data_IF_748562941621
#
_entry.id   IF_748562941621
#
_cell.length_a   1.000
_cell.length_b   1.000
_cell.length_c   1.000
_cell.angle_alpha   90.00
_cell.angle_beta   90.00
_cell.angle_gamma   90.00
#
_symmetry.space_group_name_H-M   'P 1'
#
loop_
_entity.id
_entity.type
_entity.pdbx_description
1 polymer ?
#
# COMPACT_ATOMS: atom_id res chain seq x y z
N UNK A 1 2.36 -45.30 -13.74
CA UNK A 1 2.16 -45.95 -12.64
C UNK A 1 0.86 -47.09 -12.98
N UNK A 2 -0.37 -46.97 -13.98
CA UNK A 2 -1.12 -48.01 -14.56
C UNK A 2 -0.70 -49.51 -14.91
N UNK A 3 0.98 -49.02 -15.88
CA UNK A 3 1.42 -49.87 -16.31
C UNK A 3 1.96 -51.21 -15.35
N UNK A 4 2.51 -50.69 -13.84
CA UNK A 4 2.90 -51.55 -12.69
C UNK A 4 1.79 -52.19 -12.23
N UNK A 5 0.61 -51.87 -12.30
CA UNK A 5 -0.67 -52.31 -11.63
C UNK A 5 -0.95 -53.47 -12.58
N UNK A 6 -0.36 -53.01 -13.87
CA UNK A 6 -1.28 -54.38 -14.88
C UNK A 6 -0.76 -55.59 -14.49
N UNK A 7 0.88 -55.33 -14.58
CA UNK A 7 2.12 -56.30 -14.38
C UNK A 7 1.96 -57.29 -13.44
N UNK A 8 1.81 -56.63 -12.34
CA UNK A 8 1.44 -56.90 -11.22
C UNK A 8 0.19 -58.01 -10.83
N UNK A 9 -1.24 -57.80 -11.37
CA UNK A 9 -1.83 -58.11 -11.59
C UNK A 9 -1.54 -59.48 -12.54
N UNK A 10 -1.17 -59.59 -13.76
CA UNK A 10 -0.67 -60.51 -14.29
C UNK A 10 0.39 -61.52 -13.68
N UNK A 11 1.32 -61.11 -13.30
CA UNK A 11 2.49 -61.75 -12.36
C UNK A 11 1.43 -62.72 -11.36
N UNK A 12 0.50 -61.78 -10.36
CA UNK A 12 -0.22 -62.85 -9.58
C UNK A 12 -1.15 -63.65 -10.70
N UNK A 13 -1.73 -63.38 -11.03
CA UNK A 13 -2.78 -64.88 -11.88
C UNK A 13 -2.15 -65.91 -12.41
N UNK A 14 -0.40 -65.51 -12.89
CA UNK A 14 0.26 -66.90 -13.52
C UNK A 14 1.01 -67.21 -11.93
N UNK A 15 1.04 -66.71 -11.32
CA UNK A 15 1.29 -67.66 -9.76
C UNK A 15 0.13 -68.67 -9.20
N UNK A 16 -0.89 -67.61 -9.04
CA UNK A 16 -1.91 -68.90 -8.81
C UNK A 16 -2.25 -69.76 -9.78
N UNK A 17 -2.33 -69.57 -10.64
CA UNK A 17 -2.51 -70.31 -12.01
C UNK A 17 -1.60 -71.79 -11.60
N UNK A 18 0.08 -71.28 -11.35
CA UNK A 18 0.77 -72.16 -11.07
C UNK A 18 0.90 -72.95 -10.25
N UNK A 19 0.44 -72.69 -8.90
CA UNK A 19 -0.16 -73.46 -7.91
C UNK A 19 -0.94 -74.24 -7.91
N UNK A 20 -2.39 -73.86 -8.96
CA UNK A 20 -2.91 -74.49 -8.64
C UNK A 20 -2.50 -76.12 -9.77
N UNK A 21 -2.09 -75.90 -10.77
CA UNK A 21 -1.44 -76.90 -11.60
C UNK A 21 -0.35 -77.56 -10.72
N UNK A 22 0.33 -77.14 -9.71
CA UNK A 22 1.50 -77.97 -9.19
C UNK A 22 0.56 -78.80 -7.98
N UNK A 23 -0.40 -78.48 -7.28
CA UNK A 23 -0.91 -78.86 -6.77
C UNK A 23 -2.40 -80.05 -7.35
N UNK A 24 -2.49 -79.74 -8.74
CA UNK A 24 -3.22 -81.04 -8.77
C UNK A 24 -2.94 -82.34 -9.47
N UNK A 25 -1.57 -82.06 -10.26
CA UNK A 25 -0.16 -83.01 -10.41
C UNK A 25 0.47 -83.74 -9.15
N UNK A 26 0.28 -83.02 -8.06
CA UNK A 26 0.73 -83.78 -7.28
C UNK A 26 -0.19 -85.06 -6.62
N UNK A 27 -1.38 -84.13 -6.90
CA UNK A 27 -2.51 -84.79 -6.16
C UNK A 27 -2.95 -86.24 -7.06
N UNK A 28 -2.72 -86.22 -8.47
CA UNK A 28 -2.87 -87.73 -9.02
C UNK A 28 -1.54 -88.25 -9.01
N UNK A 29 0.15 -87.74 -8.87
CA UNK A 29 0.70 -88.48 -8.59
C UNK A 29 0.86 -89.36 -7.14
N UNK A 30 0.19 -88.83 -6.14
CA UNK A 30 0.55 -89.27 -4.51
C UNK A 30 -1.11 -90.03 -4.59
N UNK A 31 -1.69 -89.73 -4.81
CA UNK A 31 -3.42 -90.19 -4.44
C UNK A 31 -3.92 -91.29 -5.41
N UNK A 32 -3.23 -90.90 -6.97
CA UNK A 32 -3.73 -91.83 -7.60
C UNK A 32 -2.80 -92.88 -8.13
N UNK A 33 -1.71 -92.33 -8.76
CA UNK A 33 -0.29 -93.46 -9.39
C UNK A 33 0.30 -93.95 -8.54
N UNK A 34 1.14 -93.02 -7.07
CA UNK A 34 1.49 -93.99 -6.07
C UNK A 34 0.47 -94.91 -5.37
N UNK A 35 -0.57 -94.69 -4.88
CA UNK A 35 -1.59 -95.66 -4.46
C UNK A 35 -1.61 -96.98 -5.39
N UNK A 36 -2.00 -96.63 -6.23
CA UNK A 36 -1.61 -97.72 -7.61
C UNK A 36 -0.67 -98.59 -7.43
N UNK A 37 0.52 -98.21 -7.49
CA UNK A 37 1.59 -98.80 -6.80
C UNK A 37 1.86 -99.38 -5.75
N UNK A 38 1.46 -98.97 -4.80
CA UNK A 38 1.23 -99.56 -3.29
C UNK A 38 0.63 -100.83 -3.74
N UNK A 39 -0.53 -100.13 -4.37
CA UNK A 39 -1.96 -102.06 -4.07
C UNK A 39 -1.30 -102.66 -4.92
N UNK A 40 -0.63 -102.89 -5.97
CA UNK A 40 -0.14 -104.12 -6.95
C UNK A 40 1.06 -104.58 -6.19
N UNK A 41 2.30 -103.51 -5.31
CA UNK A 41 2.93 -104.61 -4.52
C UNK A 41 2.55 -105.52 -3.47
N UNK A 42 1.68 -104.74 -2.80
CA UNK A 42 0.87 -105.63 -1.97
C UNK A 42 0.28 -106.94 -2.03
N UNK A 43 -0.36 -106.54 -3.60
CA UNK A 43 -0.82 -107.82 -4.18
C UNK A 43 -0.27 -109.33 -4.73
N UNK A 44 1.05 -108.21 -5.20
CA UNK A 44 2.36 -109.04 -5.19
C UNK A 44 2.98 -110.00 -3.54
N UNK A 45 2.79 -109.23 -2.81
CA UNK A 45 3.60 -109.62 -1.59
C UNK A 45 2.74 -110.34 -1.38
N UNK A 46 1.11 -110.30 -1.42
CA UNK A 46 0.27 -111.11 -0.86
C UNK A 46 0.27 -112.90 -0.86
N UNK A 47 0.39 -112.32 -2.30
CA UNK A 47 0.76 -113.93 -3.56
C UNK A 47 1.61 -114.96 -2.70
N UNK A 48 3.03 -113.63 -2.36
CA UNK A 48 4.42 -114.68 -2.16
C UNK A 48 3.56 -115.29 -0.56
N UNK A 49 3.45 -114.59 0.54
CA UNK A 49 2.67 -115.02 1.78
C UNK A 49 1.88 -116.15 1.47
N UNK A 50 1.03 -116.34 0.71
CA UNK A 50 0.35 -117.38 0.85
C UNK A 50 0.73 -118.74 0.55
N UNK A 51 1.71 -118.32 -0.70
CA UNK A 51 2.63 -119.16 -1.20
C UNK A 51 4.13 -120.05 -0.04
N UNK A 52 4.32 -119.09 1.02
CA UNK A 52 4.99 -119.25 2.07
C UNK A 52 4.26 -120.32 3.06
N UNK A 53 2.86 -119.95 3.52
CA UNK A 53 1.60 -120.39 4.08
C UNK A 53 1.37 -121.92 3.09
N UNK A 54 0.74 -122.17 2.34
CA UNK A 54 0.54 -123.12 1.51
C UNK A 54 1.63 -124.54 1.65
N UNK A 55 3.07 -123.40 1.55
CA UNK A 55 3.97 -124.46 1.35
C UNK A 55 4.39 -124.90 2.85
N UNK A 56 4.40 -124.26 4.23
CA UNK A 56 4.06 -123.91 5.37
C UNK A 56 3.27 -125.95 6.00
N UNK A 57 2.19 -125.91 5.42
CA UNK A 57 0.56 -126.66 5.35
C UNK A 57 1.32 -127.78 4.54
N UNK A 58 1.93 -127.90 3.54
CA UNK A 58 2.67 -128.87 2.83
C UNK A 58 3.52 -129.86 3.84
N UNK A 59 4.04 -129.08 4.45
CA UNK A 59 5.06 -129.76 5.36
C UNK A 59 5.12 -130.03 6.63
N UNK A 60 4.08 -129.19 7.86
CA UNK A 60 3.73 -129.46 8.59
C UNK A 60 3.13 -130.83 8.75
N UNK A 61 2.94 -131.93 9.83
CA UNK A 61 2.28 -132.71 10.40
C UNK A 61 1.50 -132.76 11.70
N UNK A 62 1.20 -131.43 12.13
CA UNK A 62 0.84 -131.39 13.97
C UNK A 62 -0.64 -130.78 13.36
N UNK A 63 -1.44 -131.01 13.69
CA UNK A 63 -2.90 -130.01 13.25
C UNK A 63 -3.08 -129.10 13.51
N UNK A 64 -2.44 -128.55 15.29
CA UNK A 64 -2.03 -127.60 16.18
C UNK A 64 -1.33 -126.16 15.54
N UNK A 65 -0.39 -126.63 14.55
CA UNK A 65 0.19 -126.11 14.25
C UNK A 65 0.20 -125.59 12.65
N UNK A 66 -0.44 -125.85 11.97
CA UNK A 66 -1.48 -126.27 10.51
C UNK A 66 -2.62 -124.80 11.14
N UNK A 67 -3.12 -124.99 11.47
CA UNK A 67 -4.39 -124.15 11.94
C UNK A 67 -4.00 -122.82 11.84
N UNK A 68 -2.94 -122.02 12.52
CA UNK A 68 -2.44 -120.73 12.42
C UNK A 68 -2.13 -120.84 10.80
N UNK A 69 -1.70 -121.15 9.77
CA UNK A 69 -0.89 -121.39 8.53
C UNK A 69 -2.16 -121.15 7.43
N UNK A 70 -3.30 -121.70 7.67
CA UNK A 70 -4.68 -122.06 7.12
C UNK A 70 -5.45 -120.59 7.33
N UNK A 71 -5.06 -120.39 8.55
CA UNK A 71 -6.16 -119.01 8.57
C UNK A 71 -5.24 -118.07 8.12
N UNK A 72 -3.27 -117.80 8.34
CA UNK A 72 -2.82 -116.63 7.36
C UNK A 72 -3.13 -116.78 5.90
N UNK A 73 -3.28 -118.03 5.38
CA UNK A 73 -3.51 -118.14 3.86
C UNK A 73 -4.62 -117.91 3.31
N UNK A 74 -6.07 -118.15 4.38
CA UNK A 74 -6.94 -117.03 4.01
C UNK A 74 -7.08 -115.53 4.22
N UNK A 75 -6.41 -115.41 5.14
CA UNK A 75 -6.62 -113.61 5.47
C UNK A 75 -5.97 -113.16 4.48
N UNK A 76 -4.47 -113.86 3.82
CA UNK A 76 -3.99 -113.03 2.53
C UNK A 76 -4.64 -113.24 1.58
N UNK A 77 -5.58 -113.97 1.16
CA UNK A 77 -6.44 -114.14 0.24
C UNK A 77 -7.25 -113.24 0.17
N UNK A 78 -8.05 -113.13 1.19
CA UNK A 78 -9.10 -112.00 1.33
C UNK A 78 -8.63 -110.77 1.12
N UNK A 79 -7.32 -110.46 1.78
CA UNK A 79 -6.15 -109.04 2.20
C UNK A 79 -6.36 -109.21 0.30
N UNK A 80 -5.37 -110.05 -0.05
CA UNK A 80 -5.51 -109.66 -1.93
C UNK A 80 -6.53 -109.49 -2.46
N UNK A 81 -7.87 -109.88 -2.73
CA UNK A 81 -8.88 -109.77 -3.09
C UNK A 81 -9.19 -108.39 -2.99
N UNK A 82 -9.40 -107.62 -1.43
CA UNK A 82 -9.61 -106.77 -1.66
C UNK A 82 -8.47 -105.25 -2.19
N UNK A 83 -7.49 -105.60 -1.98
CA UNK A 83 -6.19 -104.76 -2.99
C UNK A 83 -6.94 -104.85 -4.18
N UNK A 84 -6.85 -105.97 -4.78
CA UNK A 84 -7.43 -106.23 -6.43
C UNK A 84 -8.35 -105.27 -6.63
N UNK A 85 -9.67 -105.36 -5.70
CA UNK A 85 -11.16 -104.50 -5.57
C UNK A 85 -10.52 -102.91 -6.21
N UNK A 86 -9.76 -102.66 -4.71
CA UNK A 86 -9.36 -101.24 -4.90
C UNK A 86 -8.82 -100.55 -6.17
N UNK A 87 -7.57 -101.35 -6.30
CA UNK A 87 -6.89 -101.18 -7.58
C UNK A 87 -7.88 -100.82 -8.96
N UNK A 88 -8.85 -102.38 -9.12
CA UNK A 88 -9.76 -102.33 -10.32
C UNK A 88 -10.68 -100.95 -10.27
N UNK A 89 -10.93 -100.51 -8.92
CA UNK A 89 -12.00 -99.31 -8.89
C UNK A 89 -10.78 -98.23 -9.54
N UNK A 90 -9.79 -98.21 -8.37
CA UNK A 90 -8.98 -97.00 -8.84
C UNK A 90 -8.64 -96.84 -10.53
N UNK A 91 -8.61 -97.90 -10.70
CA UNK A 91 -8.25 -98.39 -12.30
C UNK A 91 -9.50 -98.11 -13.29
N UNK A 92 -10.68 -97.63 -12.79
CA UNK A 92 -11.83 -97.51 -13.85
C UNK A 92 -11.51 -96.38 -14.56
N UNK A 93 -10.91 -95.17 -14.25
CA UNK A 93 -10.73 -94.22 -14.39
C UNK A 93 -9.23 -93.38 -14.78
N UNK A 94 -9.03 -92.67 -15.46
CA UNK A 94 -7.82 -92.13 -16.39
C UNK A 94 -6.54 -93.57 -16.18
N UNK A 95 -6.66 -94.29 -16.64
CA UNK A 95 -5.38 -95.45 -16.72
C UNK A 95 -4.96 -95.55 -18.12
N UNK A 96 -3.63 -95.32 -18.49
CA UNK A 96 -2.97 -96.15 -19.74
C UNK A 96 -3.15 -97.07 -20.63
N UNK A 97 -3.08 -97.23 -21.80
CA UNK A 97 -3.14 -98.79 -22.53
C UNK A 97 -2.58 -99.63 -21.84
N UNK A 98 -1.50 -99.83 -21.65
CA UNK A 98 -0.70 -100.50 -21.08
C UNK A 98 -0.99 -101.26 -19.39
N UNK A 99 -1.25 -100.31 -18.64
CA UNK A 99 -2.03 -100.31 -17.86
C UNK A 99 -3.47 -101.25 -17.25
N UNK A 100 -4.13 -100.90 -17.91
CA UNK A 100 -5.39 -101.70 -18.44
C UNK A 100 -5.01 -103.03 -18.86
N UNK A 101 -4.07 -103.42 -19.86
CA UNK A 101 -3.76 -104.21 -21.02
C UNK A 101 -2.80 -105.32 -19.26
N UNK A 102 -2.36 -104.73 -18.59
CA UNK A 102 -1.29 -105.57 -17.42
C UNK A 102 -2.64 -105.84 -16.11
N UNK A 103 -3.37 -105.43 -15.86
CA UNK A 103 -4.41 -105.72 -15.08
C UNK A 103 -5.13 -106.62 -16.07
N UNK A 104 -5.61 -106.44 -17.10
CA UNK A 104 -6.88 -107.85 -17.49
C UNK A 104 -5.76 -108.99 -17.32
N UNK A 105 -4.42 -109.06 -17.50
CA UNK A 105 -3.94 -110.03 -17.87
C UNK A 105 -3.37 -110.43 -16.43
N UNK A 106 -3.59 -109.60 -15.34
CA UNK A 106 -3.48 -110.57 -13.88
C UNK A 106 -4.50 -110.97 -13.44
N UNK A 107 -6.00 -110.36 -13.47
CA UNK A 107 -7.33 -110.94 -13.22
C UNK A 107 -7.40 -112.28 -14.10
N UNK A 108 -7.30 -112.25 -15.46
CA UNK A 108 -7.24 -113.52 -15.95
C UNK A 108 -6.43 -114.56 -15.42
N UNK A 109 -5.37 -114.35 -14.64
CA UNK A 109 -4.72 -115.29 -14.39
C UNK A 109 -4.66 -115.86 -12.22
N UNK A 110 -5.44 -114.87 -11.97
CA UNK A 110 -5.39 -114.63 -10.79
C UNK A 110 -6.46 -115.71 -10.09
N UNK A 111 -7.53 -116.21 -10.40
CA UNK A 111 -8.53 -117.30 -10.45
C UNK A 111 -7.69 -119.06 -9.86
N UNK A 112 -7.14 -118.82 -11.24
CA UNK A 112 -6.42 -120.51 -11.63
C UNK A 112 -5.53 -120.40 -10.24
N UNK A 113 -4.50 -119.21 -10.06
CA UNK A 113 -3.62 -119.05 -9.32
C UNK A 113 -4.09 -119.18 -7.78
N UNK A 114 -5.30 -118.18 -7.39
CA UNK A 114 -5.64 -118.69 -5.86
C UNK A 114 -6.29 -120.10 -5.67
N UNK A 115 -7.20 -120.29 -6.64
CA UNK A 115 -7.85 -121.48 -6.55
C UNK A 115 -7.00 -123.29 -6.22
N UNK A 116 -5.84 -123.26 -7.04
CA UNK A 116 -4.73 -123.66 -7.01
C UNK A 116 -4.08 -123.60 -5.28
N UNK A 117 -3.70 -122.57 -5.10
CA UNK A 117 -2.73 -122.40 -3.97
C UNK A 117 -4.25 -122.97 -2.63
N UNK A 118 -5.43 -122.44 -2.33
CA UNK A 118 -6.59 -122.57 -1.84
C UNK A 118 -6.37 -124.41 -1.66
N UNK A 119 -6.23 -125.20 -2.79
CA UNK A 119 -6.42 -126.65 -2.93
C UNK A 119 -5.19 -127.75 -2.24
N UNK A 120 -4.08 -126.58 -2.55
CA UNK A 120 -3.27 -127.15 -2.50
C UNK A 120 -2.79 -127.08 -0.62
N UNK A 121 -3.24 -125.81 -0.08
CA UNK A 121 -3.42 -125.51 1.55
C UNK A 121 -4.07 -126.60 1.85
N UNK A 122 -5.71 -126.72 1.50
CA UNK A 122 -6.59 -127.49 2.08
C UNK A 122 -6.00 -128.80 1.84
N UNK A 123 -5.13 -129.53 0.59
CA UNK A 123 -4.50 -131.15 1.07
C UNK A 123 -3.82 -130.84 2.04
N UNK A 124 -3.28 -129.89 2.29
CA UNK A 124 -2.02 -130.61 3.62
C UNK A 124 -2.93 -130.11 4.60
N UNK A 125 -4.04 -129.15 5.33
CA UNK A 125 -4.84 -128.87 6.31
C UNK A 125 -5.33 -130.44 6.82
N UNK A 126 -5.92 -131.14 5.53
CA UNK A 126 -6.02 -132.58 5.41
C UNK A 126 -5.24 -133.90 6.07
N UNK A 127 -3.89 -133.71 6.12
CA UNK A 127 -2.79 -134.60 5.96
C UNK A 127 -2.11 -135.16 5.22
N UNK A 128 -2.88 -134.82 3.66
CA UNK A 128 -2.04 -135.77 2.53
C UNK A 128 -1.00 -135.04 1.94
N UNK A 129 0.03 -134.86 3.08
CA UNK A 129 1.71 -134.52 2.17
C UNK A 129 1.68 -134.59 1.01
N UNK A 130 1.72 -135.82 0.82
CA UNK A 130 2.38 -136.26 -0.69
C UNK A 130 1.59 -136.06 -1.44
N UNK A 131 0.71 -135.72 -1.28
CA UNK A 131 -0.51 -135.06 -2.46
C UNK A 131 -0.51 -133.86 -2.58
N UNK A 132 -0.55 -132.75 -1.76
CA UNK A 132 -0.33 -131.52 -1.70
C UNK A 132 1.06 -130.90 -2.46
N UNK A 133 2.17 -131.65 -1.59
CA UNK A 133 3.27 -131.41 -2.23
C UNK A 133 3.69 -131.90 -3.68
N UNK A 134 2.76 -132.68 -4.02
CA UNK A 134 3.07 -133.19 -5.36
C UNK A 134 2.24 -132.31 -6.50
N UNK A 135 0.75 -131.56 -5.51
CA UNK A 135 0.04 -130.75 -6.38
C UNK A 135 0.52 -129.12 -6.36
N UNK A 136 1.33 -129.14 -5.40
CA UNK A 136 2.02 -127.82 -5.32
C UNK A 136 3.30 -127.41 -6.00
N UNK A 137 4.05 -128.68 -6.14
CA UNK A 137 5.35 -128.33 -7.23
C UNK A 137 4.70 -128.60 -8.83
N UNK A 138 3.68 -128.99 -9.34
CA UNK A 138 3.11 -129.52 -10.94
C UNK A 138 2.08 -128.33 -11.21
N UNK A 139 1.31 -127.99 -10.19
CA UNK A 139 0.23 -127.52 -10.69
C UNK A 139 0.20 -125.99 -9.69
N UNK A 140 0.43 -126.12 -8.74
CA UNK A 140 0.14 -124.71 -7.81
C UNK A 140 0.65 -123.95 -8.03
N UNK A 141 2.38 -124.08 -8.00
CA UNK A 141 3.31 -123.28 -8.22
C UNK A 141 3.68 -122.68 -9.57
N UNK A 142 3.56 -123.27 -10.81
CA UNK A 142 3.34 -122.88 -12.10
C UNK A 142 2.41 -121.67 -12.48
N UNK A 143 1.17 -122.23 -11.84
CA UNK A 143 -0.11 -121.24 -11.75
C UNK A 143 0.58 -119.70 -10.84
N UNK A 144 0.92 -119.82 -9.77
CA UNK A 144 1.33 -118.76 -8.94
C UNK A 144 2.17 -118.00 -9.85
N UNK A 145 3.07 -118.49 -10.23
CA UNK A 145 4.20 -117.87 -10.98
C UNK A 145 3.41 -117.33 -12.27
N UNK A 146 2.61 -117.46 -13.32
CA UNK A 146 2.44 -116.70 -14.24
C UNK A 146 1.59 -115.47 -13.19
N UNK A 147 0.52 -116.07 -12.11
CA UNK A 147 0.36 -114.75 -11.54
C UNK A 147 1.38 -113.45 -11.06
N UNK A 148 2.54 -113.81 -10.69
CA UNK A 148 3.50 -113.57 -9.64
C UNK A 148 4.27 -112.11 -11.00
N UNK A 149 4.26 -113.28 -12.33
CA UNK A 149 4.91 -112.73 -13.28
C UNK A 149 4.10 -111.36 -13.73
N UNK A 150 2.87 -112.01 -14.20
CA UNK A 150 1.63 -110.53 -14.20
C UNK A 150 1.54 -109.57 -13.42
N UNK A 151 1.96 -109.73 -11.91
CA UNK A 151 1.57 -108.70 -11.08
C UNK A 151 3.27 -107.51 -11.33
N UNK A 152 4.36 -108.33 -11.27
CA UNK A 152 5.73 -107.70 -11.47
C UNK A 152 5.81 -107.31 -12.72
N UNK A 153 4.69 -107.42 -13.77
CA UNK A 153 5.12 -106.64 -15.11
C UNK A 153 3.66 -105.41 -14.47
N UNK A 154 2.83 -105.42 -14.20
CA UNK A 154 1.92 -104.36 -13.74
C UNK A 154 2.56 -103.53 -12.26
N UNK A 155 3.65 -104.10 -11.85
CA UNK A 155 4.30 -103.10 -11.00
C UNK A 155 5.48 -102.11 -11.79
N UNK A 156 6.08 -102.49 -12.44
CA UNK A 156 6.36 -102.06 -12.99
C UNK A 156 6.24 -101.12 -14.25
N UNK A 157 4.72 -101.64 -14.52
CA UNK A 157 4.39 -100.20 -15.31
C UNK A 157 3.78 -99.33 -14.49
N UNK A 158 3.11 -99.13 -13.15
CA UNK A 158 2.65 -98.35 -12.51
C UNK A 158 3.85 -97.38 -11.64
N UNK A 159 5.04 -98.14 -11.49
CA UNK A 159 6.15 -97.46 -11.09
C UNK A 159 6.49 -96.36 -12.08
N UNK A 160 6.75 -96.94 -13.32
CA UNK A 160 7.11 -96.08 -14.74
C UNK A 160 6.25 -95.24 -14.81
N UNK A 161 5.01 -95.00 -14.85
CA UNK A 161 3.92 -93.99 -15.19
C UNK A 161 4.20 -93.24 -13.95
N UNK A 162 4.64 -93.58 -12.56
CA UNK A 162 4.10 -92.76 -11.63
C UNK A 162 5.64 -91.60 -11.63
N UNK A 163 6.80 -92.35 -11.90
CA UNK A 163 8.40 -91.66 -11.74
C UNK A 163 8.18 -90.68 -13.31
N UNK A 164 7.35 -91.23 -14.53
CA UNK A 164 7.07 -89.74 -16.01
C UNK A 164 6.64 -88.84 -15.40
N UNK A 165 5.17 -88.92 -14.24
CA UNK A 165 4.39 -88.20 -13.91
C UNK A 165 5.19 -87.21 -13.53
N UNK A 166 5.85 -87.67 -12.22
CA UNK A 166 6.88 -86.76 -11.49
C UNK A 166 7.97 -85.69 -12.15
N UNK A 167 8.37 -86.72 -13.21
CA UNK A 167 9.74 -85.89 -13.93
C UNK A 167 8.59 -84.87 -15.03
N UNK A 168 7.64 -84.72 -15.60
CA UNK A 168 6.78 -83.95 -16.41
C UNK A 168 6.37 -82.70 -15.27
N UNK A 169 5.67 -83.13 -14.14
CA UNK A 169 5.04 -82.12 -13.35
C UNK A 169 6.40 -81.30 -12.61
N UNK A 170 7.84 -81.58 -12.63
CA UNK A 170 8.98 -81.31 -12.04
C UNK A 170 9.51 -79.86 -13.26
N UNK A 171 9.51 -80.54 -14.38
CA UNK A 171 10.04 -79.77 -15.66
C UNK A 171 9.08 -78.57 -15.58
N UNK A 172 7.38 -78.70 -15.21
CA UNK A 172 6.72 -77.70 -15.74
C UNK A 172 6.79 -76.50 -14.65
N UNK A 173 7.07 -77.41 -13.44
CA UNK A 173 7.22 -76.68 -12.47
C UNK A 173 8.38 -75.35 -12.68
N UNK A 174 9.36 -75.94 -13.00
CA UNK A 174 10.82 -75.13 -13.40
C UNK A 174 10.73 -74.09 -14.31
N UNK A 175 9.68 -74.38 -15.26
CA UNK A 175 9.84 -73.50 -16.39
C UNK A 175 9.28 -72.75 -15.95
N UNK A 176 7.53 -72.73 -14.79
CA UNK A 176 7.03 -71.50 -14.60
C UNK A 176 7.51 -70.64 -13.60
N UNK A 177 8.83 -70.94 -12.68
CA UNK A 177 9.39 -70.58 -11.91
C UNK A 177 10.20 -69.60 -12.65
N UNK A 178 11.31 -69.90 -13.74
CA UNK A 178 11.51 -68.93 -14.53
C UNK A 178 10.93 -68.20 -14.84
N UNK A 179 10.00 -68.22 -15.97
CA UNK A 179 8.89 -66.90 -15.86
C UNK A 179 8.66 -66.36 -14.87
N UNK A 180 8.42 -66.33 -13.85
CA UNK A 180 8.07 -65.93 -12.62
C UNK A 180 9.38 -64.95 -12.46
N UNK A 181 10.64 -65.35 -12.28
CA UNK A 181 11.59 -64.80 -11.47
C UNK A 181 11.97 -63.44 -12.75
N UNK A 182 11.87 -63.82 -14.41
CA UNK A 182 11.78 -63.06 -15.46
C UNK A 182 10.77 -62.17 -15.14
N UNK A 183 10.03 -62.40 -14.62
CA UNK A 183 8.43 -60.88 -14.67
C UNK A 183 9.14 -60.24 -13.75
N UNK A 184 9.09 -60.87 -12.54
CA UNK A 184 9.43 -60.25 -11.26
C UNK A 184 11.04 -58.98 -11.65
N UNK A 185 11.92 -59.54 -12.00
CA UNK A 185 12.74 -58.47 -12.28
C UNK A 185 12.83 -57.66 -12.98
N UNK A 186 11.79 -57.61 -14.36
CA UNK A 186 11.17 -56.87 -14.79
C UNK A 186 10.82 -55.44 -14.32
N UNK A 187 9.46 -55.78 -13.69
CA UNK A 187 8.71 -54.98 -12.63
C UNK A 187 9.70 -54.31 -12.00
N UNK A 188 10.54 -54.54 -11.26
CA UNK A 188 11.52 -53.74 -10.68
C UNK A 188 12.63 -52.93 -11.78
N UNK A 189 13.24 -53.29 -12.67
CA UNK A 189 13.42 -52.55 -13.36
C UNK A 189 12.48 -51.08 -14.18
N UNK A 190 11.18 -51.88 -14.56
CA UNK A 190 10.17 -50.57 -14.98
C UNK A 190 10.08 -49.71 -13.24
N UNK A 191 9.88 -50.24 -12.60
CA UNK A 191 9.78 -49.45 -11.75
C UNK A 191 10.65 -48.55 -10.82
N UNK A 192 11.85 -48.89 -11.17
CA UNK A 192 13.45 -47.89 -11.16
C UNK A 192 13.39 -46.68 -12.24
N UNK A 193 13.10 -47.02 -13.72
CA UNK A 193 12.99 -46.20 -14.52
C UNK A 193 12.43 -45.29 -14.40
N UNK A 194 10.57 -45.68 -13.88
CA UNK A 194 9.62 -44.84 -13.82
C UNK A 194 9.87 -43.85 -12.68
N UNK A 195 10.08 -44.18 -11.87
CA UNK A 195 10.84 -43.42 -10.37
C UNK A 195 11.85 -42.50 -10.69
N UNK A 196 13.01 -42.86 -11.67
CA UNK A 196 13.63 -41.93 -12.13
C UNK A 196 13.88 -40.93 -13.23
N UNK A 197 12.32 -40.93 -14.15
CA UNK A 197 11.94 -40.48 -14.85
C UNK A 197 10.93 -39.17 -14.26
N UNK A 198 10.46 -39.69 -13.34
CA UNK A 198 9.58 -38.85 -12.93
C UNK A 198 9.96 -37.87 -11.42
N UNK A 199 11.23 -38.49 -11.05
CA UNK A 199 11.98 -37.67 -10.50
C UNK A 199 12.75 -36.23 -11.36
N UNK A 200 13.34 -37.08 -12.32
CA UNK A 200 13.99 -36.17 -13.64
C UNK A 200 13.14 -34.62 -14.14
N UNK A 201 11.81 -35.55 -14.43
CA UNK A 201 10.64 -34.90 -14.80
C UNK A 201 10.65 -33.36 -14.05
N UNK A 202 10.55 -34.03 -12.47
CA UNK A 202 9.71 -32.90 -11.23
C UNK A 202 11.05 -31.99 -11.14
N UNK A 203 12.08 -32.51 -10.85
CA UNK A 203 13.37 -31.85 -10.89
C UNK A 203 13.74 -31.11 -11.99
N UNK A 204 13.30 -31.41 -12.98
CA UNK A 204 13.23 -30.16 -14.10
C UNK A 204 12.20 -28.92 -14.34
N UNK A 205 11.02 -29.34 -13.62
CA UNK A 205 10.22 -28.32 -13.69
C UNK A 205 9.90 -27.34 -12.49
N UNK A 206 10.78 -28.05 -11.59
CA UNK A 206 10.99 -27.20 -10.23
C UNK A 206 12.27 -26.04 -10.61
N UNK A 207 12.68 -26.86 -11.71
CA UNK A 207 14.34 -25.65 -11.58
C UNK A 207 15.26 -25.99 -10.52
N UNK A 208 15.15 -26.53 -9.44
CA UNK A 208 15.91 -26.93 -8.43
C UNK A 208 16.13 -27.83 -7.66
N UNK A 209 16.21 -27.75 -6.61
CA UNK A 209 15.50 -28.61 -5.53
C UNK A 209 14.18 -27.98 -4.72
N UNK A 210 13.27 -28.73 -4.45
CA UNK A 210 11.81 -28.44 -3.98
C UNK A 210 12.45 -27.67 -2.61
N UNK A 211 13.24 -27.35 -1.93
CA UNK A 211 13.26 -27.10 -0.43
C UNK A 211 14.13 -25.63 -0.83
N UNK A 212 14.82 -25.73 -1.70
CA UNK A 212 15.60 -23.74 -2.52
C UNK A 212 13.98 -22.92 -2.75
N UNK A 213 13.34 -23.73 -3.71
CA UNK A 213 11.81 -22.92 -3.82
C UNK A 213 11.05 -22.74 -2.92
N UNK A 214 10.94 -23.41 -1.72
CA UNK A 214 10.09 -23.96 -0.64
C UNK A 214 10.55 -22.37 0.07
N UNK A 215 12.18 -22.21 0.34
CA UNK A 215 12.92 -21.31 1.44
C UNK A 215 12.57 -20.01 0.57
N UNK A 216 13.06 -19.76 -0.91
CA UNK A 216 12.60 -18.48 -1.46
C UNK A 216 11.76 -18.07 -1.48
N UNK A 217 10.28 -19.03 -1.21
CA UNK A 217 9.40 -18.64 -1.42
C UNK A 217 8.36 -17.90 0.17
N UNK A 218 9.26 -18.45 0.81
CA UNK A 218 9.19 -18.00 2.51
C UNK A 218 9.99 -16.52 2.63
N UNK A 219 10.79 -16.62 2.29
CA UNK A 219 11.55 -15.23 2.07
C UNK A 219 10.87 -14.18 1.38
N UNK A 220 10.62 -14.77 0.21
CA UNK A 220 9.72 -13.36 -0.44
C UNK A 220 8.45 -12.91 0.20
N UNK A 221 8.13 -13.89 0.83
CA UNK A 221 6.69 -13.81 1.62
C UNK A 221 6.92 -12.84 3.14
N UNK A 222 8.18 -13.32 3.64
CA UNK A 222 8.46 -12.42 4.57
C UNK A 222 9.24 -11.26 4.02
N UNK A 223 9.22 -10.90 3.14
CA UNK A 223 9.56 -9.57 2.41
C UNK A 223 10.95 -9.39 2.36
N UNK A 224 11.49 -10.43 2.50
CA UNK A 224 13.52 -10.46 2.00
C UNK A 224 13.20 -10.82 0.53
N UNK A 225 13.55 -9.54 -0.18
CA UNK A 225 13.96 -9.63 -1.27
C UNK A 225 15.28 -9.66 -1.71
N UNK A 226 16.31 -10.05 -0.58
CA UNK A 226 17.88 -9.64 -0.70
C UNK A 226 18.12 -11.50 -1.14
N UNK A 227 17.86 -12.26 -0.28
CA UNK A 227 18.02 -13.61 -1.07
C UNK A 227 18.45 -14.25 -2.63
N UNK A 228 19.95 -14.37 -2.45
CA UNK A 228 20.57 -15.16 -3.87
C UNK A 228 19.29 -15.93 -4.36
N UNK A 229 19.26 -16.09 -5.65
CA UNK A 229 18.38 -17.15 -6.31
C UNK A 229 19.26 -18.16 -7.99
N UNK A 230 19.98 -18.79 -7.42
CA UNK A 230 20.63 -19.79 -8.22
C UNK A 230 20.02 -20.63 -9.11
N UNK A 231 19.73 -20.08 -10.31
CA UNK A 231 19.40 -20.69 -11.35
C UNK A 231 20.09 -21.75 -12.33
N UNK A 232 19.18 -22.65 -13.06
CA UNK A 232 20.12 -23.54 -14.08
C UNK A 232 20.60 -22.84 -14.95
N UNK A 233 21.40 -22.76 -16.00
CA UNK A 233 21.76 -22.35 -16.67
C UNK A 233 20.67 -22.50 -18.00
N UNK A 234 20.11 -21.04 -18.44
CA UNK A 234 19.22 -21.27 -19.58
C UNK A 234 17.74 -21.58 -19.29
N UNK A 235 17.73 -21.59 -17.82
CA UNK A 235 16.20 -22.08 -17.16
C UNK A 235 15.56 -20.67 -16.97
N UNK A 236 13.99 -20.72 -18.02
CA UNK A 236 13.36 -19.41 -17.68
C UNK A 236 12.21 -19.74 -17.28
N UNK A 237 11.49 -21.06 -17.02
CA UNK A 237 10.40 -21.38 -17.52
C UNK A 237 10.22 -22.01 -15.76
N UNK A 238 11.20 -22.79 -15.23
CA UNK A 238 11.10 -23.49 -13.75
C UNK A 238 10.02 -22.43 -12.94
N UNK A 239 9.82 -23.34 -12.32
CA UNK A 239 9.50 -22.48 -10.30
C UNK A 239 10.14 -21.70 -10.34
N UNK A 240 11.32 -21.88 -10.05
CA UNK A 240 12.41 -21.07 -9.92
C UNK A 240 12.87 -19.81 -10.49
N UNK A 241 12.48 -20.21 -11.73
CA UNK A 241 12.71 -18.78 -12.49
C UNK A 241 11.88 -18.29 -12.74
N UNK A 242 10.08 -18.52 -12.03
CA UNK A 242 9.19 -17.62 -12.22
C UNK A 242 9.57 -17.15 -10.39
N UNK A 243 9.28 -17.62 -9.18
CA UNK A 243 10.01 -16.76 -8.58
C UNK A 243 11.31 -16.22 -8.47
N UNK A 244 12.17 -16.18 -8.78
CA UNK A 244 13.25 -15.01 -9.57
C UNK A 244 12.93 -13.82 -9.85
N UNK A 245 12.26 -14.11 -10.94
CA UNK A 245 11.24 -13.03 -11.79
C UNK A 245 10.26 -12.32 -10.69
N UNK A 246 9.60 -12.64 -10.01
CA UNK A 246 8.76 -12.13 -9.19
C UNK A 246 9.31 -11.28 -8.36
N UNK A 247 10.55 -12.15 -7.83
CA UNK A 247 11.31 -10.91 -6.19
C UNK A 247 12.14 -10.00 -7.40
N UNK A 248 13.01 -10.38 -8.43
CA UNK A 248 12.93 -9.48 -9.51
C UNK A 248 11.96 -7.70 -9.42
N UNK A 249 10.47 -8.14 -9.66
CA UNK A 249 9.48 -7.27 -9.91
C UNK A 249 9.36 -6.61 -8.48
N UNK A 250 9.05 -7.27 -7.54
CA UNK A 250 9.10 -6.80 -6.46
C UNK A 250 9.88 -5.75 -5.58
N UNK A 251 11.45 -6.04 -5.91
CA UNK A 251 12.32 -5.59 -5.60
C UNK A 251 12.45 -3.94 -6.44
N UNK A 252 11.89 -4.38 -7.83
CA UNK A 252 12.03 -3.23 -8.62
C UNK A 252 10.59 -1.71 -7.81
N UNK A 253 9.90 -2.53 -7.70
CA UNK A 253 8.47 -1.79 -6.94
C UNK A 253 9.00 -1.27 -5.42
N UNK A 254 9.60 -1.87 -4.89
CA UNK A 254 9.86 -1.51 -3.55
C UNK A 254 10.69 -0.60 -3.54
N UNK A 255 11.76 -0.37 -4.77
CA UNK A 255 12.49 0.56 -5.18
C UNK A 255 12.05 2.13 -5.26
N UNK A 256 11.09 1.69 -6.05
CA UNK A 256 10.09 3.07 -6.68
C UNK A 256 9.23 3.52 -5.94
N UNK A 257 8.66 2.94 -4.54
CA UNK A 257 8.13 3.43 -3.21
C UNK A 257 8.79 4.02 -2.59
N UNK A 258 10.30 3.68 -2.72
CA UNK A 258 11.10 4.34 -1.69
C UNK A 258 11.18 5.59 -2.39
N UNK A 259 12.16 5.43 -3.63
CA UNK A 259 12.01 6.91 -4.62
C UNK A 259 10.70 7.90 -4.27
N UNK A 260 9.81 7.32 -4.68
CA UNK A 260 8.39 7.92 -4.29
C UNK A 260 8.37 8.51 -2.94
N UNK A 261 8.54 8.05 -1.98
CA UNK A 261 8.38 8.41 -0.47
C UNK A 261 9.85 9.11 -0.28
N UNK A 262 10.65 8.98 -0.83
CA UNK A 262 11.99 10.26 -0.66
C UNK A 262 11.41 11.55 -1.08
N UNK A 263 11.00 11.37 -2.32
CA UNK A 263 10.41 12.91 -3.07
C UNK A 263 9.60 13.39 -2.23
N UNK A 264 8.43 12.74 -1.70
CA UNK A 264 7.62 13.37 -1.10
C UNK A 264 7.98 13.70 0.44
N UNK A 265 8.82 13.00 0.94
CA UNK A 265 9.78 13.74 2.03
C UNK A 265 10.16 14.89 1.54
N UNK A 266 10.89 15.13 0.91
CA UNK A 266 11.49 16.11 0.47
C UNK A 266 10.60 17.18 -0.07
N UNK A 267 9.36 17.53 -0.62
CA UNK A 267 8.51 18.16 -0.74
C UNK A 267 7.58 18.45 0.11
N UNK A 268 7.50 18.00 1.24
CA UNK A 268 6.96 17.97 2.44
C UNK A 268 7.86 18.96 3.04
N UNK A 269 9.20 19.04 3.05
CA UNK A 269 10.30 19.71 3.90
C UNK A 269 10.35 21.07 3.39
N UNK A 270 10.77 21.20 1.84
CA UNK A 270 10.05 22.17 1.31
C UNK A 270 8.90 23.16 1.87
N UNK A 271 7.44 22.52 1.33
CA UNK A 271 6.42 23.14 1.95
C UNK A 271 6.46 23.84 3.44
N UNK A 272 7.11 23.13 4.11
CA UNK A 272 6.92 23.51 5.71
C UNK A 272 8.12 25.09 5.69
N UNK A 273 9.17 24.75 4.76
CA UNK A 273 10.33 26.18 4.91
C UNK A 273 9.32 27.12 4.13
N UNK A 274 8.70 27.00 3.35
CA UNK A 274 7.84 27.70 2.27
C UNK A 274 6.83 28.57 3.44
N UNK A 275 6.18 27.34 4.19
CA UNK A 275 4.89 27.99 5.02
C UNK A 275 5.45 29.01 6.28
N UNK A 276 6.43 28.72 6.68
CA UNK A 276 7.83 29.16 7.68
C UNK A 276 7.99 30.29 7.18
N UNK A 277 8.38 30.61 5.86
CA UNK A 277 8.52 31.99 5.69
C UNK A 277 7.74 32.77 4.80
N UNK A 278 6.15 31.94 4.46
CA UNK A 278 5.05 32.51 4.25
C UNK A 278 4.45 33.15 6.00
N UNK A 279 4.52 32.34 6.94
CA UNK A 279 4.04 33.28 7.93
C UNK A 279 5.07 34.18 8.55
N UNK A 280 6.26 33.99 8.04
CA UNK A 280 7.32 35.30 8.66
C UNK A 280 6.82 36.72 8.12
N UNK A 281 6.44 36.31 6.32
CA UNK A 281 6.01 37.54 5.56
C UNK A 281 4.72 37.91 6.02
N UNK A 282 3.69 37.07 6.52
CA UNK A 282 2.45 37.47 7.22
C UNK A 282 2.45 38.25 8.40
N UNK A 283 3.44 37.97 9.05
CA UNK A 283 3.80 38.43 10.30
C UNK A 283 4.15 40.19 9.93
N UNK A 284 5.12 39.91 9.42
CA UNK A 284 5.73 41.38 8.91
C UNK A 284 5.12 42.34 8.22
N UNK A 285 3.77 41.65 6.94
CA UNK A 285 2.95 42.48 6.18
C UNK A 285 1.96 42.87 7.72
N UNK A 286 1.51 41.94 8.71
CA UNK A 286 0.51 42.52 9.99
C UNK A 286 1.11 43.74 10.86
N UNK A 287 2.31 43.81 10.99
CA UNK A 287 3.12 45.14 11.64
C UNK A 287 3.18 46.18 10.45
N UNK A 288 3.40 45.82 9.08
CA UNK A 288 3.14 46.95 8.28
C UNK A 288 2.01 47.48 8.63
N UNK A 289 0.79 46.83 8.31
CA UNK A 289 -0.82 47.25 8.00
C UNK A 289 -0.94 48.17 9.67
N UNK A 290 -0.24 47.42 11.16
CA UNK A 290 -0.36 47.93 12.23
C UNK A 290 0.27 49.70 11.99
N UNK A 291 1.44 49.85 11.98
CA UNK A 291 2.20 50.88 11.50
C UNK A 291 1.22 51.71 10.20
N UNK A 292 0.48 51.29 9.14
CA UNK A 292 0.01 52.43 8.29
C UNK A 292 -1.35 52.28 9.04
N UNK A 293 -2.19 51.46 9.84
CA UNK A 293 -2.83 52.08 10.34
C UNK A 293 -2.95 53.42 11.38
N UNK A 294 -1.59 52.78 12.36
CA UNK A 294 -1.65 53.95 13.30
C UNK A 294 -1.06 55.52 12.50
N UNK A 295 -0.42 55.24 11.29
CA UNK A 295 -0.37 56.60 10.63
C UNK A 295 -1.54 57.26 10.21
N UNK A 296 -2.54 56.89 9.69
CA UNK A 296 -3.53 57.07 9.03
C UNK A 296 -4.39 57.76 10.26
N UNK A 297 -4.59 57.12 11.53
CA UNK A 297 -5.06 57.71 12.50
C UNK A 297 -4.25 59.19 13.12
N UNK A 298 -3.01 58.93 12.76
CA UNK A 298 -2.05 60.18 12.85
C UNK A 298 -2.93 61.27 12.13
N UNK A 299 -3.06 61.01 10.78
CA UNK A 299 -2.96 61.27 10.02
C UNK A 299 -4.24 62.19 9.74
N UNK A 300 -5.10 61.25 10.08
CA UNK A 300 -6.48 61.62 10.25
C UNK A 300 -6.31 62.95 11.38
N UNK A 301 -6.29 62.73 12.48
CA UNK A 301 -5.96 63.66 13.54
C UNK A 301 -5.56 65.11 12.98
N UNK A 302 -4.26 64.95 12.18
CA UNK A 302 -3.57 66.10 11.43
C UNK A 302 -4.55 67.38 10.56
N UNK A 303 -4.75 66.29 9.58
CA UNK A 303 -6.00 66.67 8.79
C UNK A 303 -7.41 67.54 9.50
N UNK A 304 -8.13 67.03 10.57
CA UNK A 304 -8.93 67.29 11.32
C UNK A 304 -8.68 68.99 12.25
N UNK A 305 -7.17 68.25 12.70
CA UNK A 305 -6.51 69.99 13.00
C UNK A 305 -6.58 71.05 12.52
N UNK A 306 -6.36 70.84 10.88
CA UNK A 306 -5.97 71.92 9.77
C UNK A 306 -7.00 72.42 9.09
N UNK A 307 -8.25 71.39 9.37
CA UNK A 307 -9.65 71.73 8.99
C UNK A 307 -10.31 72.92 10.07
N UNK A 308 -10.09 72.84 11.61
CA UNK A 308 -10.44 73.60 12.37
C UNK A 308 -9.42 75.42 12.32
N UNK A 309 -8.47 74.96 12.35
CA UNK A 309 -7.41 75.68 12.20
C UNK A 309 -7.65 77.22 11.24
N UNK A 310 -7.84 76.03 10.23
CA UNK A 310 -8.15 76.80 8.70
C UNK A 310 -9.69 77.09 9.12
N UNK A 311 -10.76 76.79 9.33
CA UNK A 311 -11.80 77.69 9.83
C UNK A 311 -11.83 78.55 10.71
N UNK A 312 -11.04 78.66 12.02
CA UNK A 312 -10.69 79.48 13.09
C UNK A 312 -10.00 80.88 12.25
N UNK A 313 -8.86 80.27 11.63
CA UNK A 313 -8.49 81.53 10.69
C UNK A 313 -9.01 82.05 9.52
N UNK A 314 -9.85 81.91 8.87
CA UNK A 314 -10.94 82.86 8.30
C UNK A 314 -11.90 83.37 9.07
N UNK A 315 -12.09 82.87 10.18
CA UNK A 315 -13.00 83.78 10.98
C UNK A 315 -12.47 85.00 11.63
N UNK A 316 -11.25 84.91 12.04
CA UNK A 316 -10.41 86.28 12.56
C UNK A 316 -9.87 87.21 11.56
N UNK A 317 -9.73 86.20 10.31
CA UNK A 317 -9.53 87.07 8.87
C UNK A 317 -10.83 88.51 8.43
N UNK A 318 -11.58 87.47 8.70
CA UNK A 318 -13.40 88.17 8.62
C UNK A 318 -13.39 89.33 9.86
N UNK A 319 -13.13 88.72 10.88
CA UNK A 319 -12.96 89.96 12.21
C UNK A 319 -12.22 91.15 12.27
N UNK A 320 -10.98 90.81 11.17
CA UNK A 320 -9.71 91.67 11.49
C UNK A 320 -10.29 92.53 10.27
N UNK A 321 -10.86 92.19 9.18
CA UNK A 321 -11.24 92.88 7.72
C UNK A 321 -12.65 94.38 8.33
N UNK A 322 -13.15 93.74 9.27
CA UNK A 322 -14.30 94.47 9.47
C UNK A 322 -13.92 95.35 10.61
N UNK A 323 -12.60 95.00 11.75
CA UNK A 323 -12.14 96.16 12.13
C UNK A 323 -11.07 97.14 11.24
N UNK A 324 -10.79 96.39 9.96
CA UNK A 324 -10.01 97.46 9.12
C UNK A 324 -11.00 98.83 8.38
N UNK A 325 -11.95 97.72 8.55
CA UNK A 325 -13.14 98.93 7.48
C UNK A 325 -13.58 99.67 8.73
N UNK A 326 -13.69 99.87 9.71
CA UNK A 326 -14.44 100.55 10.74
C UNK A 326 -13.09 101.65 10.89
N UNK A 327 -11.95 101.02 11.19
CA UNK A 327 -10.64 102.25 10.83
C UNK A 327 -10.34 103.04 9.67
N UNK A 328 -11.01 102.47 8.38
CA UNK A 328 -11.12 103.48 7.65
C UNK A 328 -11.95 104.56 7.61
N UNK A 329 -13.51 104.14 7.99
CA UNK A 329 -14.26 105.33 8.76
C UNK A 329 -14.00 105.96 9.61
N UNK A 330 -13.29 105.84 10.45
CA UNK A 330 -12.42 106.42 11.47
C UNK A 330 -11.24 107.89 10.28
N UNK A 331 -10.16 106.85 9.97
CA UNK A 331 -9.22 108.08 9.00
C UNK A 331 -10.24 108.81 8.42
N UNK A 332 -11.61 108.59 7.57
CA UNK A 332 -12.19 109.40 6.71
C UNK A 332 -12.94 110.20 8.10
N UNK A 333 -13.65 110.47 8.50
CA UNK A 333 -13.71 111.30 9.89
C UNK A 333 -12.65 112.12 10.58
N UNK A 334 -11.41 111.94 9.92
CA UNK A 334 -10.35 112.39 10.89
C UNK A 334 -9.86 113.60 9.48
N UNK A 335 -10.26 112.86 8.05
CA UNK A 335 -9.66 114.02 7.09
C UNK A 335 -10.96 114.99 6.81
N UNK A 336 -12.30 114.79 6.92
CA UNK A 336 -13.23 115.54 7.40
C UNK A 336 -13.19 116.79 7.96
N UNK A 337 -12.58 116.02 9.32
CA UNK A 337 -12.11 117.08 10.73
C UNK A 337 -10.64 118.04 10.36
N UNK A 338 -9.84 117.53 9.94
CA UNK A 338 -8.63 118.15 8.90
C UNK A 338 -9.56 119.53 7.66
N UNK A 339 -9.96 118.87 6.86
CA UNK A 339 -10.82 119.73 6.22
C UNK A 339 -11.45 121.04 6.67
N UNK A 340 -12.33 120.53 7.41
CA UNK A 340 -12.92 121.75 8.47
C UNK A 340 -12.11 122.73 9.29
N UNK A 341 -10.78 121.89 9.50
CA UNK A 341 -10.01 123.16 10.67
C UNK A 341 -9.31 123.68 9.58
N UNK A 342 -8.97 123.58 8.16
CA UNK A 342 -8.31 124.00 7.33
C UNK A 342 -9.47 125.05 6.72
N UNK A 343 -10.47 125.17 6.68
CA UNK A 343 -11.83 125.96 6.08
C UNK A 343 -11.60 127.14 7.47
N UNK A 344 -11.78 126.60 8.62
CA UNK A 344 -11.66 127.41 9.96
C UNK A 344 -10.16 128.52 9.60
N UNK A 345 -9.59 127.85 9.51
CA UNK A 345 -7.90 128.81 9.49
C UNK A 345 -8.00 129.73 8.58
N UNK A 346 -8.45 129.32 7.55
CA UNK A 346 -8.84 130.21 6.11
C UNK A 346 -9.34 131.68 6.81
N UNK A 347 -10.80 130.99 7.52
CA UNK A 347 -11.52 132.13 7.90
C UNK A 347 -10.79 133.62 8.79
N UNK A 348 -10.22 133.04 10.05
CA UNK A 348 -9.25 133.33 10.71
C UNK A 348 -8.10 134.40 9.75
N UNK A 349 -7.59 133.66 8.78
CA UNK A 349 -6.55 134.43 8.32
C UNK A 349 -6.70 135.82 7.32
N UNK A 350 -8.21 135.60 7.13
CA UNK A 350 -9.17 136.78 6.21
C UNK A 350 -9.63 138.04 7.71
N UNK A 351 -10.04 137.54 8.86
CA UNK A 351 -10.28 138.26 9.89
C UNK A 351 -8.64 139.14 9.93
N UNK A 352 -7.88 138.31 10.66
CA UNK A 352 -7.15 138.55 11.27
C UNK A 352 -6.27 140.03 9.90
N UNK A 353 -6.17 139.97 8.46
CA UNK A 353 -6.28 140.33 7.19
C UNK A 353 -6.73 141.77 7.25
N UNK A 354 -8.33 141.88 7.86
CA UNK A 354 -8.99 142.92 8.26
C UNK A 354 -8.67 143.40 9.31
N UNK A 355 -8.32 143.14 10.83
CA UNK A 355 -7.48 143.49 11.79
C UNK A 355 -6.09 144.29 11.39
N UNK A 356 -5.58 144.00 11.20
CA UNK A 356 -4.51 144.26 10.10
C UNK A 356 -4.99 145.98 9.39
N UNK A 357 -5.68 146.17 8.48
CA UNK A 357 -6.13 146.78 7.82
C UNK A 357 -6.66 147.68 8.94
N UNK A 358 -7.24 147.23 9.74
CA UNK A 358 -8.38 148.74 10.94
C UNK A 358 -7.11 149.07 11.58
N UNK A 359 -6.21 148.11 11.91
CA UNK A 359 -4.88 148.76 12.72
C UNK A 359 -3.91 150.04 11.72
N UNK A 360 -4.19 149.61 10.62
CA UNK A 360 -3.20 150.38 9.71
C UNK A 360 -3.60 151.73 9.47
N UNK A 361 -5.32 151.17 9.41
CA UNK A 361 -5.70 152.71 9.30
C UNK A 361 -6.21 153.45 10.37
N UNK A 362 -6.05 153.05 11.62
CA UNK A 362 -6.42 153.51 12.83
C UNK A 362 -4.68 154.35 13.16
N UNK A 363 -3.57 153.76 12.70
CA UNK A 363 -2.29 154.60 12.65
C UNK A 363 -2.34 155.61 11.87
N UNK A 364 -3.17 155.57 10.55
CA UNK A 364 -3.39 157.00 9.91
C UNK A 364 -3.77 157.45 10.47
N UNK A 365 -5.20 157.37 11.17
CA UNK A 365 -6.05 158.38 12.02
C UNK A 365 -5.34 159.10 12.76
N UNK A 366 -4.72 158.00 13.95
CA UNK A 366 -3.86 158.50 15.31
C UNK A 366 -2.49 159.15 14.96
N UNK A 367 -2.27 159.05 13.47
CA UNK A 367 -1.25 160.73 13.09
C UNK A 367 -1.88 161.73 12.62
N UNK A 368 -2.61 161.37 12.16
CA UNK A 368 -3.66 162.83 11.42
C UNK A 368 -3.63 163.74 12.64
N UNK A 369 -4.16 163.18 14.03
CA UNK A 369 -5.22 163.69 15.10
C UNK A 369 -3.42 164.06 16.18
N UNK A 370 -2.61 163.33 15.86
CA UNK A 370 -1.28 164.39 16.50
C UNK A 370 -0.78 165.29 15.82
N UNK A 371 -0.84 165.04 14.33
CA UNK A 371 -0.45 166.46 13.72
C UNK A 371 -1.45 167.61 13.79
N UNK A 372 -2.98 167.56 14.08
CA UNK A 372 -3.72 168.43 14.37
C UNK A 372 -3.32 168.93 16.19
N UNK A 373 -3.37 168.19 16.93
CA UNK A 373 -3.18 168.34 18.30
C UNK A 373 -1.95 169.46 18.27
N UNK A 374 -0.53 168.99 17.77
CA UNK A 374 0.41 169.90 17.15
C UNK A 374 0.26 171.14 16.78
N UNK A 375 -1.07 171.11 16.02
CA UNK A 375 -1.16 172.61 15.13
C UNK A 375 -2.14 173.27 16.29
N UNK A 376 -2.86 173.42 17.41
CA UNK A 376 -3.56 173.58 18.24
C UNK A 376 -2.44 174.07 19.35
N UNK A 377 -1.44 173.84 19.65
CA UNK A 377 -0.13 174.30 20.66
C UNK A 377 -0.53 173.78 21.88
N UNK A 378 -0.43 174.82 23.14
CA UNK A 378 -0.41 174.73 24.41
C UNK A 378 -1.94 173.60 24.36
N UNK A 379 -2.63 174.08 23.99
CA UNK A 379 -4.14 173.35 24.84
C UNK A 379 -4.28 172.55 23.93
N UNK A 380 -3.65 171.88 22.98
CA UNK A 380 -3.59 170.88 21.92
C UNK A 380 -2.80 169.42 23.15
N UNK A 381 -2.42 169.71 23.93
CA UNK A 381 -1.03 168.81 24.38
C UNK A 381 -1.50 167.38 24.87
N UNK A 382 -2.63 167.71 25.35
CA UNK A 382 -3.63 166.24 26.16
C UNK A 382 -3.97 165.08 24.92
N UNK A 383 -4.33 165.61 23.81
CA UNK A 383 -4.68 165.03 22.63
C UNK A 383 -3.62 165.31 21.78
N UNK A 384 -2.48 165.53 22.10
CA UNK A 384 -1.40 165.17 21.07
C UNK A 384 -0.64 163.56 22.02
N UNK A 385 -0.35 163.34 23.24
CA UNK A 385 -0.10 162.33 23.80
C UNK A 385 -1.26 161.32 24.16
N UNK A 386 -2.06 161.53 24.01
CA UNK A 386 -3.54 160.37 23.81
C UNK A 386 -3.47 159.82 21.86
N UNK A 387 -3.05 160.91 20.96
CA UNK A 387 -2.83 160.49 19.75
C UNK A 387 -1.73 159.50 19.39
N UNK A 388 -0.45 159.45 20.28
CA UNK A 388 0.53 159.10 20.65
C UNK A 388 0.56 157.83 20.69
N UNK A 389 -0.17 157.52 21.72
CA UNK A 389 -0.76 156.36 22.83
C UNK A 389 -1.39 155.44 21.68
N UNK A 390 -2.78 156.11 21.01
CA UNK A 390 -3.36 155.28 19.86
C UNK A 390 -2.63 154.54 18.75
N UNK A 391 -1.41 155.52 18.32
CA UNK A 391 -0.86 155.16 17.31
C UNK A 391 -0.07 153.81 17.53
N UNK A 392 0.88 153.90 18.97
CA UNK A 392 1.37 152.69 19.64
C UNK A 392 0.39 151.76 19.58
N UNK A 393 -0.39 151.64 19.96
CA UNK A 393 -1.37 150.69 19.96
C UNK A 393 -2.09 149.93 18.82
N UNK A 394 -1.99 151.21 17.85
CA UNK A 394 -2.29 150.43 16.90
C UNK A 394 -1.09 150.03 15.75
N UNK A 395 0.13 150.31 15.88
CA UNK A 395 1.46 149.16 15.32
C UNK A 395 1.47 148.14 16.30
N UNK A 396 1.12 148.38 17.07
CA UNK A 396 1.31 146.91 18.66
C UNK A 396 0.22 145.71 17.62
N UNK A 397 -1.12 146.24 17.60
CA UNK A 397 -2.12 145.24 16.76
C UNK A 397 -1.86 144.89 15.78
N UNK A 398 -1.09 145.90 14.52
CA UNK A 398 -0.72 145.56 13.17
C UNK A 398 0.29 144.58 13.39
N UNK A 399 1.25 144.58 14.53
CA UNK A 399 2.02 143.51 14.84
C UNK A 399 1.77 141.89 15.41
N UNK A 400 0.98 142.26 15.89
CA UNK A 400 0.12 140.94 16.57
C UNK A 400 -0.91 140.32 15.30
N UNK A 401 -1.71 140.87 14.51
CA UNK A 401 -2.56 140.64 13.81
C UNK A 401 -1.13 139.75 12.47
N UNK A 402 -0.16 140.25 12.50
CA UNK A 402 0.84 139.64 11.54
C UNK A 402 1.34 138.18 12.02
N UNK A 403 1.85 138.30 13.33
CA UNK A 403 1.71 137.17 13.72
C UNK A 403 0.83 135.85 14.16
N UNK A 404 -0.49 136.65 14.46
CA UNK A 404 -1.40 135.72 14.21
C UNK A 404 -1.08 134.99 12.78
N UNK A 405 -1.38 135.91 11.73
CA UNK A 405 -1.27 135.54 10.35
C UNK A 405 0.05 134.34 10.03
N UNK A 406 0.59 134.80 10.66
CA UNK A 406 1.90 133.85 10.37
C UNK A 406 1.53 132.64 11.11
N UNK A 407 1.60 132.49 12.22
CA UNK A 407 0.89 131.32 12.82
C UNK A 407 -0.60 130.64 12.08
N UNK A 408 -1.45 130.99 11.58
CA UNK A 408 -2.39 130.52 10.92
C UNK A 408 -1.89 129.96 9.09
N UNK A 409 -1.20 130.88 8.74
CA UNK A 409 -0.20 130.21 7.54
C UNK A 409 0.66 128.81 8.12
N UNK A 410 1.12 128.61 9.08
CA UNK A 410 1.54 127.45 9.70
C UNK A 410 0.62 126.23 10.17
N UNK A 411 -0.34 126.67 10.32
CA UNK A 411 -1.30 125.64 10.98
C UNK A 411 -1.51 124.80 9.55
N UNK A 412 -2.22 125.59 8.42
CA UNK A 412 -2.84 125.52 7.46
C UNK A 412 -1.72 124.33 6.96
N UNK A 413 -0.80 124.88 6.99
CA UNK A 413 0.56 123.97 6.23
C UNK A 413 0.29 122.20 6.91
N UNK A 414 0.03 122.66 8.30
CA UNK A 414 0.00 121.30 9.18
C UNK A 414 -1.07 120.70 8.72
N UNK A 415 -2.40 121.22 8.39
CA UNK A 415 -3.57 120.53 8.44
C UNK A 415 -3.56 119.89 6.98
N UNK A 416 -2.91 119.97 6.05
CA UNK A 416 -2.75 120.02 4.63
C UNK A 416 -1.74 118.71 4.71
N UNK A 417 -0.63 118.80 5.65
CA UNK A 417 0.31 117.47 5.62
C UNK A 417 -0.51 116.76 6.44
N UNK A 418 -0.90 116.92 7.80
CA UNK A 418 -2.22 115.86 7.73
C UNK A 418 -3.35 115.15 7.28
N UNK A 419 -3.78 115.46 5.97
CA UNK A 419 -4.90 115.39 5.51
C UNK A 419 -4.39 114.53 4.56
N UNK A 420 -2.78 114.59 3.89
CA UNK A 420 -2.06 113.93 2.96
C UNK A 420 -1.88 113.03 3.44
N UNK A 421 -1.29 112.77 5.33
CA UNK A 421 -0.60 111.51 5.68
C UNK A 421 -2.24 110.70 6.11
N UNK A 422 -3.44 111.21 6.18
CA UNK A 422 -4.65 110.30 6.10
C UNK A 422 -4.98 109.79 5.11
N UNK A 423 -5.05 109.99 4.00
CA UNK A 423 -5.37 109.62 2.71
C UNK A 423 -4.35 108.21 2.23
N UNK A 424 -2.68 108.56 2.85
CA UNK A 424 -2.02 107.38 2.41
C UNK A 424 -2.14 106.30 3.36
N UNK A 425 -2.62 106.55 4.94
CA UNK A 425 -3.05 105.83 5.88
C UNK A 425 -4.25 105.27 5.22
N UNK A 426 -5.16 105.54 4.99
CA UNK A 426 -6.84 105.19 4.33
C UNK A 426 -6.39 103.90 3.24
N UNK A 427 -5.66 104.56 2.48
CA UNK A 427 -4.77 103.45 1.17
C UNK A 427 -4.37 101.96 1.81
N UNK A 428 -3.59 102.30 2.59
CA UNK A 428 -2.90 101.61 3.47
C UNK A 428 -4.17 100.41 3.63
N UNK A 429 -4.94 100.94 5.08
CA UNK A 429 -6.13 100.14 5.24
C UNK A 429 -7.08 99.43 3.94
N UNK A 430 -7.41 99.85 3.00
CA UNK A 430 -8.07 98.80 2.33
C UNK A 430 -6.91 97.98 1.94
N UNK A 431 -6.07 98.06 1.14
CA UNK A 431 -4.57 97.34 0.89
C UNK A 431 -4.66 95.97 1.85
N UNK A 432 -4.81 96.31 3.56
CA UNK A 432 -4.69 95.08 4.28
C UNK A 432 -6.24 94.45 4.51
N UNK A 433 -7.29 95.29 4.09
CA UNK A 433 -8.53 94.89 4.09
C UNK A 433 -8.64 93.91 2.39
N UNK A 434 -7.96 94.22 1.37
CA UNK A 434 -8.16 93.17 0.27
C UNK A 434 -7.40 92.00 0.66
N UNK A 435 -5.82 92.16 1.48
CA UNK A 435 -4.96 90.92 1.55
C UNK A 435 -5.59 90.13 2.39
N UNK A 436 -6.32 90.67 3.78
CA UNK A 436 -7.11 89.99 4.39
C UNK A 436 -8.02 88.73 4.30
N UNK A 437 -8.98 89.54 3.04
CA UNK A 437 -9.89 88.89 2.10
C UNK A 437 -9.53 88.10 1.51
N UNK A 438 -8.53 88.06 0.82
CA UNK A 438 -7.71 86.64 0.10
C UNK A 438 -7.29 85.57 1.26
N UNK A 439 -6.60 86.30 2.51
CA UNK A 439 -6.35 84.96 3.52
C UNK A 439 -7.75 84.60 3.86
N UNK A 440 -8.92 85.19 3.84
CA UNK A 440 -9.71 84.04 4.94
C UNK A 440 -10.86 83.36 3.41
N UNK A 441 -10.59 83.71 2.10
CA UNK A 441 -10.81 83.25 0.89
C UNK A 441 -10.06 81.58 0.79
N UNK A 442 -8.78 81.69 1.13
CA UNK A 442 -7.77 80.56 1.03
C UNK A 442 -8.05 79.88 1.99
N UNK A 443 -8.27 80.66 3.36
CA UNK A 443 -8.08 79.72 4.45
C UNK A 443 -10.04 78.85 3.99
N UNK A 444 -10.52 78.92 4.00
CA UNK A 444 -12.09 78.60 3.08
C UNK A 444 -11.82 77.90 2.52
N UNK A 445 -11.43 77.64 1.44
CA UNK A 445 -10.25 76.65 0.48
C UNK A 445 -9.83 75.54 1.47
N UNK A 446 -8.76 75.80 2.07
CA UNK A 446 -7.95 74.90 2.94
C UNK A 446 -9.34 74.03 3.76
N UNK A 447 -10.08 74.11 4.45
CA UNK A 447 -10.65 73.92 5.19
C UNK A 447 -11.58 72.65 4.68
N UNK A 448 -12.23 73.08 2.74
CA UNK A 448 -12.68 72.38 1.61
C UNK A 448 -11.84 70.82 1.21
N UNK A 449 -10.23 71.40 1.13
CA UNK A 449 -9.71 70.46 0.56
C UNK A 449 -9.37 69.56 1.66
N UNK A 450 -9.55 70.09 2.85
CA UNK A 450 -9.21 69.36 4.47
C UNK A 450 -10.34 68.34 4.16
N UNK A 451 -11.15 68.80 4.16
CA UNK A 451 -13.01 67.70 3.98
C UNK A 451 -12.37 66.82 3.20
N UNK A 452 -12.37 67.30 1.86
CA UNK A 452 -12.34 66.25 1.02
C UNK A 452 -11.04 64.95 1.22
N UNK A 453 -9.81 65.86 2.06
CA UNK A 453 -8.63 64.20 2.27
C UNK A 453 -9.06 63.81 3.40
N UNK A 454 -10.20 64.36 4.60
CA UNK A 454 -10.29 63.22 5.69
C UNK A 454 -11.41 62.29 4.96
N UNK A 455 -12.11 62.52 3.67
CA UNK A 455 -12.92 61.51 3.00
C UNK A 455 -12.06 60.69 2.31
N UNK A 456 -11.21 60.66 2.07
CA UNK A 456 -10.21 60.08 1.29
C UNK A 456 -9.41 59.09 1.91
N UNK A 457 -8.68 59.56 3.22
CA UNK A 457 -8.37 58.84 4.52
C UNK A 457 -9.05 57.75 5.01
N UNK A 458 -10.71 58.48 5.27
CA UNK A 458 -11.52 57.53 5.42
C UNK A 458 -11.74 56.36 4.71
N UNK A 459 -11.74 56.44 3.89
CA UNK A 459 -12.09 55.20 2.47
C UNK A 459 -10.57 54.20 2.74
N UNK A 460 -9.41 54.87 2.45
CA UNK A 460 -8.27 54.14 2.89
C UNK A 460 -7.91 53.39 4.21
N UNK A 461 -8.59 54.00 5.01
CA UNK A 461 -8.63 52.85 6.80
C UNK A 461 -9.29 52.17 6.56
N UNK A 462 -10.67 52.29 5.77
CA UNK A 462 -11.82 51.17 5.60
C UNK A 462 -10.92 49.93 4.85
N UNK A 463 -9.97 50.17 3.50
CA UNK A 463 -9.21 49.50 2.82
C UNK A 463 -8.52 48.66 3.72
N UNK A 464 -7.43 49.35 4.02
CA UNK A 464 -6.49 48.41 5.32
C UNK A 464 -6.98 47.73 6.16
N UNK A 465 -8.16 48.10 7.00
CA UNK A 465 -9.26 47.65 8.09
C UNK A 465 -9.88 45.87 6.93
N UNK A 466 -9.75 46.11 6.20
CA UNK A 466 -10.27 44.78 4.94
C UNK A 466 -8.95 43.87 4.48
N UNK A 467 -7.99 44.33 4.59
CA UNK A 467 -6.65 43.52 4.81
C UNK A 467 -6.44 42.90 5.94
#
# INVERSE_FOLDING_TARGET
>A
MWLLILLFILCTGIAVHALWQAREGMNDTVDVKMKRFELVVDMRNGVRDMAIAVRNLALLSDPTQMQPEWQRLTAQRDAYIQKREQLEKSMSVNVSVQGKAALERTLSTEDVALSTLMTAGKMGLDNRQQEATAFLMTTARPAQRILLNALDNLTNIQMRLSRDTVAENSARTSRTAVILSGLAVLSVLLSVATCYLLVRMLMRQLGGEPAQAQALAAAIAAGDLTSPVTLRRGDTSSLLASLDGMQANLRGLVSQIKDASASVALAADEISQGNTELSSRTEQQAAALQETAASMEQLTATVKSNAAGAHQTAGTARETATLARAGEADVQRMSETMNEISLSAVRVRDITSVIEGIAFQTNILALNAAVEAARAGEEGRGFAVVAGEVRSLAQRSASAARDIKLLIEQAVSQVEGGVAAAAGTGESILRIVGMVGELADAMDSLSLSSGEQMQGISQVSIAVSQM
#
